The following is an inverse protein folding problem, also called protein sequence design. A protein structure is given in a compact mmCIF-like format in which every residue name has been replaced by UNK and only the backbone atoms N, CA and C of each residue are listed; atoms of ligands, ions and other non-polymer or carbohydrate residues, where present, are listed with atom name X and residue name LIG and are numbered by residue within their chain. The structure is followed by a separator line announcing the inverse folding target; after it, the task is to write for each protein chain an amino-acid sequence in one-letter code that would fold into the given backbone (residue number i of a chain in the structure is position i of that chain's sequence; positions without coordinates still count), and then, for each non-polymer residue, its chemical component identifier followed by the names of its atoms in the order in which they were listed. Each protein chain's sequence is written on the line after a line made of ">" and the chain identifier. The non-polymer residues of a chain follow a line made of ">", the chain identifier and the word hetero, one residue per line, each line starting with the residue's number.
data_IF_016903981383
#
_entry.id   IF_016903981383
#
_cell.length_a   1.000
_cell.length_b   1.000
_cell.length_c   1.000
_cell.angle_alpha   90.00
_cell.angle_beta   90.00
_cell.angle_gamma   90.00
#
_symmetry.space_group_name_H-M   'P 1'
#
loop_
_entity.id
_entity.type
_entity.pdbx_description
1 polymer ?
#
# COMPACT_ATOMS: atom_id res chain seq x y z
N UNK A 1 -63.58 20.35 -2.65
CA UNK A 1 -62.15 20.20 -4.04
C UNK A 1 -61.42 19.02 -3.83
N UNK A 2 -61.45 17.75 -3.95
CA UNK A 2 -60.49 16.80 -3.55
C UNK A 2 -59.66 16.58 -4.34
N UNK A 3 -58.19 16.97 -3.99
CA UNK A 3 -57.20 16.50 -4.73
C UNK A 3 -56.92 14.65 -4.47
N UNK A 4 -56.96 14.64 -5.82
CA UNK A 4 -56.82 12.92 -5.74
C UNK A 4 -55.05 12.31 -6.15
N UNK A 5 -54.63 12.22 -4.78
CA UNK A 5 -53.03 11.67 -4.96
C UNK A 5 -52.75 10.41 -5.75
N UNK A 6 -52.53 10.85 -6.71
CA UNK A 6 -51.60 9.32 -7.64
C UNK A 6 -51.37 8.46 -6.74
N UNK A 7 -51.01 7.20 -6.43
CA UNK A 7 -50.19 6.23 -5.78
C UNK A 7 -49.18 5.96 -6.60
N UNK A 8 -48.15 6.03 -6.45
CA UNK A 8 -47.04 5.40 -7.05
C UNK A 8 -46.74 3.92 -7.00
N UNK A 9 -46.82 3.41 -7.93
CA UNK A 9 -46.84 2.11 -7.90
C UNK A 9 -45.31 1.60 -7.49
N UNK A 10 -45.55 0.62 -6.04
CA UNK A 10 -44.38 0.29 -5.78
C UNK A 10 -44.10 -0.81 -6.72
N UNK A 11 -43.38 -0.90 -7.78
CA UNK A 11 -43.11 -2.32 -8.18
C UNK A 11 -42.30 -2.97 -7.55
N UNK A 12 -42.97 -4.27 -7.17
CA UNK A 12 -41.58 -4.98 -6.67
C UNK A 12 -40.89 -5.52 -7.47
N UNK A 13 -39.56 -4.87 -6.69
CA UNK A 13 -37.93 -5.50 -7.51
C UNK A 13 -38.54 -7.05 -7.28
N UNK A 14 -38.50 -7.75 -7.97
CA UNK A 14 -38.41 -9.05 -8.39
C UNK A 14 -37.09 -9.34 -7.88
N UNK A 15 -36.58 -9.84 -6.83
CA UNK A 15 -35.12 -10.14 -6.25
C UNK A 15 -35.15 -11.55 -7.23
N UNK A 16 -34.95 -11.68 -7.96
CA UNK A 16 -34.40 -12.64 -9.07
C UNK A 16 -33.34 -13.43 -8.04
N UNK A 17 -34.18 -14.52 -7.89
CA UNK A 17 -32.73 -15.50 -6.58
C UNK A 17 -31.59 -15.57 -7.38
N UNK A 18 -30.74 -14.80 -6.97
CA UNK A 18 -29.33 -15.72 -7.95
C UNK A 18 -28.88 -17.13 -7.23
N UNK A 19 -29.23 -17.67 -7.97
CA UNK A 19 -28.47 -18.74 -8.15
C UNK A 19 -26.78 -19.08 -7.74
N UNK A 20 -26.66 -19.04 -6.46
CA UNK A 20 -25.20 -19.42 -6.19
C UNK A 20 -24.81 -20.82 -6.90
N UNK A 21 -24.02 -20.85 -7.31
CA UNK A 21 -23.30 -21.96 -8.19
C UNK A 21 -21.59 -22.20 -6.95
N UNK A 22 -21.46 -23.17 -7.02
CA UNK A 22 -20.57 -23.46 -6.12
C UNK A 22 -19.42 -24.26 -7.37
N UNK A 23 -18.28 -23.26 -7.66
CA UNK A 23 -17.19 -24.19 -8.41
C UNK A 23 -16.50 -24.48 -8.08
N UNK A 24 -15.90 -25.30 -7.24
CA UNK A 24 -14.88 -26.41 -7.18
C UNK A 24 -13.69 -26.40 -7.42
N UNK A 25 -12.55 -26.08 -7.59
CA UNK A 25 -11.14 -26.13 -8.67
C UNK A 25 -11.54 -27.74 -7.75
N UNK A 26 -10.81 -28.76 -8.99
CA UNK A 26 -10.15 -29.76 -8.91
C UNK A 26 -8.94 -29.65 -9.04
N UNK A 27 -7.77 -29.72 -8.41
CA UNK A 27 -6.10 -29.80 -9.07
C UNK A 27 -5.82 -30.91 -9.15
N UNK A 28 -4.69 -31.09 -9.72
CA UNK A 28 -4.08 -32.12 -10.24
C UNK A 28 -3.82 -33.12 -8.89
N UNK A 29 -4.43 -34.18 -9.20
CA UNK A 29 -4.08 -35.37 -8.34
C UNK A 29 -2.34 -35.67 -8.28
N UNK A 30 -1.82 -36.04 -9.08
CA UNK A 30 -0.79 -36.05 -9.33
C UNK A 30 0.41 -35.15 -8.72
N UNK A 31 0.36 -34.05 -8.85
CA UNK A 31 0.97 -32.62 -8.36
C UNK A 31 0.87 -32.64 -6.28
N UNK A 32 -0.28 -33.12 -6.72
CA UNK A 32 -0.75 -32.97 -4.93
C UNK A 32 -0.16 -33.98 -4.20
N UNK A 33 -0.41 -35.22 -5.04
CA UNK A 33 0.33 -36.34 -4.27
C UNK A 33 2.03 -36.07 -3.89
N UNK A 34 2.67 -35.88 -5.25
CA UNK A 34 3.83 -35.02 -5.01
C UNK A 34 4.85 -34.13 -4.04
N UNK A 35 3.49 -32.87 -3.72
CA UNK A 35 3.57 -32.16 -2.92
C UNK A 35 3.36 -32.61 -1.48
N UNK A 36 2.30 -33.75 -1.36
CA UNK A 36 2.17 -34.27 0.28
C UNK A 36 3.27 -34.93 0.35
N UNK A 37 3.88 -35.98 -0.17
CA UNK A 37 4.67 -36.83 0.10
C UNK A 37 6.20 -36.29 0.11
N UNK A 38 6.44 -35.31 -0.69
CA UNK A 38 7.43 -34.15 -0.55
C UNK A 38 8.45 -33.52 0.56
N UNK A 39 6.58 -32.76 0.95
CA UNK A 39 7.15 -31.87 2.33
C UNK A 39 6.26 -32.39 3.58
N UNK A 40 5.35 -34.04 3.03
CA UNK A 40 5.02 -34.43 4.81
C UNK A 40 3.76 -33.62 4.92
N UNK A 41 2.82 -33.18 4.07
CA UNK A 41 2.02 -32.27 4.08
C UNK A 41 0.61 -33.39 4.19
N UNK A 42 -0.29 -32.62 4.56
CA UNK A 42 -1.78 -33.11 4.62
C UNK A 42 -2.04 -32.98 3.14
N UNK A 43 -3.06 -34.08 2.39
CA UNK A 43 -3.63 -33.96 1.16
C UNK A 43 -4.28 -32.54 0.80
N UNK A 44 -4.99 -32.16 2.01
CA UNK A 44 -5.76 -31.19 1.77
C UNK A 44 -5.52 -29.42 1.52
N UNK A 45 -4.33 -29.78 2.39
CA UNK A 45 -3.51 -28.65 2.35
C UNK A 45 -2.33 -28.39 0.72
N UNK A 46 -2.11 -29.80 0.79
CA UNK A 46 -1.02 -29.85 -0.75
C UNK A 46 -2.01 -29.24 -1.80
N UNK A 47 -3.57 -29.52 -1.85
CA UNK A 47 -4.32 -29.46 -2.60
C UNK A 47 -4.76 -28.12 -3.00
N UNK A 48 -4.79 -27.38 -1.65
CA UNK A 48 -4.63 -25.68 -1.28
C UNK A 48 -3.76 -25.31 -2.02
N UNK A 49 -2.37 -25.66 -1.75
CA UNK A 49 -1.58 -25.17 -2.44
C UNK A 49 -1.55 -25.02 -3.92
N UNK A 50 -1.84 -26.02 -4.67
CA UNK A 50 -1.93 -26.33 -5.96
C UNK A 50 -2.85 -25.53 -6.75
N UNK A 51 -4.22 -25.47 -6.13
CA UNK A 51 -5.13 -24.36 -6.88
C UNK A 51 -4.86 -22.82 -6.66
N UNK A 52 -3.63 -22.61 -5.68
CA UNK A 52 -2.85 -21.28 -5.83
C UNK A 52 -1.71 -21.05 -6.48
N UNK A 53 -1.62 -22.40 -7.39
CA UNK A 53 -0.44 -22.30 -8.50
C UNK A 53 1.10 -22.22 -8.33
N UNK A 54 1.02 -22.86 -6.45
CA UNK A 54 2.56 -23.52 -6.13
C UNK A 54 2.22 -25.12 -5.93
N UNK A 55 3.22 -25.47 -7.33
CA UNK A 55 2.88 -26.56 -7.59
C UNK A 55 4.30 -27.41 -7.35
N UNK A 56 5.18 -26.67 -6.99
CA UNK A 56 6.90 -27.51 -6.55
C UNK A 56 7.32 -27.50 -5.30
N UNK A 57 7.82 -28.17 -5.16
CA UNK A 57 8.06 -28.76 -3.28
C UNK A 57 9.03 -27.46 -2.99
N UNK A 58 9.98 -26.63 -3.96
CA UNK A 58 10.80 -25.60 -3.52
C UNK A 58 9.64 -24.01 -3.11
N UNK A 59 8.76 -23.85 -4.40
CA UNK A 59 7.53 -23.24 -4.25
C UNK A 59 7.05 -23.22 -2.62
N UNK A 60 6.48 -24.39 -2.71
CA UNK A 60 5.61 -24.65 -1.63
C UNK A 60 6.58 -24.28 -0.10
N UNK A 61 7.77 -25.04 0.10
CA UNK A 61 8.81 -24.47 0.92
C UNK A 61 8.65 -22.98 1.35
N UNK A 62 8.94 -22.01 0.18
CA UNK A 62 8.84 -20.68 0.68
C UNK A 62 7.82 -19.97 0.64
N UNK A 63 6.55 -20.93 0.38
CA UNK A 63 5.25 -20.30 0.94
C UNK A 63 4.97 -20.27 2.12
N UNK A 64 5.43 -21.76 2.34
CA UNK A 64 5.04 -22.48 3.99
C UNK A 64 5.81 -21.57 5.10
N UNK A 65 7.14 -21.64 4.80
CA UNK A 65 8.03 -20.80 5.28
C UNK A 65 9.12 -19.48 5.08
N UNK A 66 8.16 -18.55 5.15
CA UNK A 66 8.35 -17.21 4.77
C UNK A 66 9.77 -16.91 5.19
N UNK A 67 10.95 -16.15 5.05
CA UNK A 67 12.02 -15.70 5.72
C UNK A 67 11.80 -14.18 5.26
N UNK A 68 12.68 -13.40 5.91
CA UNK A 68 13.48 -12.02 5.53
C UNK A 68 14.37 -11.81 4.59
N UNK A 69 15.16 -13.34 4.32
CA UNK A 69 16.39 -13.61 3.34
C UNK A 69 15.63 -13.87 1.76
N UNK A 70 14.18 -14.07 1.93
CA UNK A 70 13.24 -14.58 0.96
C UNK A 70 12.45 -13.22 0.11
N UNK A 71 12.49 -12.57 0.58
CA UNK A 71 11.78 -11.01 -0.01
C UNK A 71 12.46 -10.07 -1.16
N UNK A 72 11.78 -10.22 -2.13
CA UNK A 72 11.96 -9.93 -3.11
C UNK A 72 12.73 -8.21 -2.60
N UNK A 73 13.89 -8.41 -3.73
CA UNK A 73 14.87 -6.83 -3.72
C UNK A 73 13.50 -5.55 -3.66
N UNK A 74 13.47 -4.68 -2.92
CA UNK A 74 13.16 -3.19 -3.17
C UNK A 74 13.07 -2.60 -4.49
N UNK A 75 14.55 -2.29 -4.33
CA UNK A 75 15.00 -1.38 -6.11
C UNK A 75 14.13 -2.12 -6.79
N UNK A 76 13.72 -3.67 -6.81
CA UNK A 76 12.93 -3.48 -8.42
C UNK A 76 11.66 -2.72 -7.90
N UNK A 77 10.39 -2.53 -7.45
CA UNK A 77 9.62 -1.62 -7.31
C UNK A 77 9.78 -0.34 -8.24
N UNK A 78 9.12 0.00 -8.70
CA UNK A 78 9.03 1.31 -9.43
C UNK A 78 9.21 2.47 -8.09
N UNK A 79 10.16 3.40 -8.73
CA UNK A 79 10.06 4.97 -7.96
C UNK A 79 10.70 4.52 -6.49
N UNK A 80 11.14 3.15 -6.05
CA UNK A 80 11.47 2.92 -4.64
C UNK A 80 12.99 3.85 -4.26
N UNK A 81 13.40 3.55 -5.40
CA UNK A 81 14.80 4.67 -5.01
C UNK A 81 14.79 5.74 -4.73
N UNK A 82 14.19 6.93 -5.97
CA UNK A 82 13.88 8.25 -5.46
C UNK A 82 12.82 8.14 -4.03
N UNK A 83 12.31 7.67 -4.44
CA UNK A 83 11.29 8.08 -2.50
C UNK A 83 12.22 7.72 -1.35
N UNK A 84 13.18 6.57 -1.42
CA UNK A 84 14.38 6.07 -0.03
C UNK A 84 15.09 7.13 -0.65
N UNK A 85 15.81 8.21 -1.34
CA UNK A 85 16.86 8.99 -1.73
C UNK A 85 16.21 10.26 -0.87
N UNK A 86 14.66 10.60 -1.31
CA UNK A 86 14.39 11.69 -1.14
C UNK A 86 14.33 11.68 0.44
N UNK A 87 13.57 10.72 1.19
CA UNK A 87 13.32 10.45 2.56
C UNK A 87 14.61 10.70 3.45
N UNK A 88 15.59 9.89 2.68
CA UNK A 88 17.05 10.19 3.34
C UNK A 88 17.56 11.41 3.28
N UNK A 89 17.53 12.49 2.32
CA UNK A 89 17.64 13.81 2.58
C UNK A 89 16.66 14.49 3.33
N UNK A 90 15.58 13.91 3.76
CA UNK A 90 14.69 15.02 4.56
C UNK A 90 15.25 14.53 5.56
N UNK A 91 15.97 13.26 5.97
CA UNK A 91 16.59 13.12 7.31
C UNK A 91 17.97 14.03 7.69
N UNK A 92 18.70 13.71 6.43
CA UNK A 92 19.75 14.55 6.85
C UNK A 92 19.83 15.90 7.13
N UNK A 93 18.68 16.71 6.61
CA UNK A 93 18.77 18.02 6.45
C UNK A 93 17.57 18.70 7.25
N UNK A 94 17.37 17.02 8.24
CA UNK A 94 16.10 17.57 9.20
C UNK A 94 15.10 18.78 9.11
N UNK A 95 14.66 18.24 7.74
CA UNK A 95 12.91 18.23 7.13
C UNK A 95 12.13 18.15 7.98
N UNK A 96 10.79 18.35 7.97
CA UNK A 96 9.78 18.24 8.74
C UNK A 96 8.69 17.58 7.53
N UNK A 97 8.76 16.46 8.15
CA UNK A 97 8.01 15.44 7.59
C UNK A 97 6.30 15.16 7.98
N UNK A 98 5.61 14.73 6.87
CA UNK A 98 4.06 14.49 7.60
C UNK A 98 3.68 12.81 7.15
N UNK A 99 3.54 12.49 7.70
CA UNK A 99 3.11 10.63 7.67
C UNK A 99 1.41 11.13 6.86
N UNK A 100 1.04 10.92 5.85
CA UNK A 100 -0.60 11.03 5.66
C UNK A 100 -1.37 9.75 5.07
N UNK A 101 -2.22 8.71 6.22
CA UNK A 101 -2.42 7.55 5.86
C UNK A 101 -3.86 7.38 5.78
N UNK A 102 -4.52 6.37 5.72
CA UNK A 102 -5.94 6.21 5.85
C UNK A 102 -6.24 5.62 7.10
N UNK A 103 -7.88 5.35 7.83
CA UNK A 103 -8.54 5.38 8.46
C UNK A 103 -8.67 3.92 9.15
N UNK A 104 -8.41 3.04 7.88
CA UNK A 104 -8.35 1.84 8.25
C UNK A 104 -7.14 0.70 9.16
N UNK A 105 -7.13 -0.63 9.20
CA UNK A 105 -6.27 -0.60 9.90
C UNK A 105 -4.97 -0.85 9.19
N UNK A 106 -5.59 -0.86 7.48
CA UNK A 106 -3.66 -0.91 6.54
C UNK A 106 -3.34 0.48 6.93
N UNK A 107 -3.85 1.76 6.33
CA UNK A 107 -3.17 2.61 6.97
C UNK A 107 -2.84 3.17 8.08
N UNK A 108 -3.63 3.04 8.95
CA UNK A 108 -2.91 2.53 10.50
C UNK A 108 -1.67 2.33 11.08
N UNK A 109 -2.07 1.01 10.32
CA UNK A 109 -0.39 0.06 10.47
C UNK A 109 0.68 0.68 9.76
N UNK A 110 0.49 1.34 8.58
CA UNK A 110 1.42 1.65 7.34
C UNK A 110 2.05 3.10 8.75
N UNK A 111 1.25 3.78 8.80
CA UNK A 111 1.39 5.30 9.43
C UNK A 111 2.01 4.90 10.64
N UNK A 112 1.64 3.98 11.60
CA UNK A 112 2.64 3.83 12.06
C UNK A 112 4.04 3.08 12.24
N UNK A 113 3.99 1.94 11.87
CA UNK A 113 5.33 1.48 10.86
C UNK A 113 6.58 2.54 10.61
N UNK A 114 6.09 3.87 9.51
CA UNK A 114 7.03 4.63 9.15
C UNK A 114 7.16 5.70 10.28
N UNK A 115 6.34 6.00 11.30
CA UNK A 115 6.07 6.78 12.14
C UNK A 115 7.22 6.75 13.34
N UNK A 116 7.01 5.05 13.56
CA UNK A 116 8.32 4.99 14.62
C UNK A 116 9.44 4.78 13.92
N UNK A 117 10.10 4.35 12.93
CA UNK A 117 11.07 4.27 12.44
C UNK A 117 11.93 5.61 12.20
N UNK A 118 10.97 6.07 11.64
CA UNK A 118 11.44 8.00 11.16
C UNK A 118 11.90 8.24 12.36
N UNK A 119 10.57 8.24 13.53
CA UNK A 119 11.05 8.91 15.19
C UNK A 119 12.75 8.59 15.83
N UNK A 120 12.66 7.09 15.26
CA UNK A 120 14.00 6.53 15.89
C UNK A 120 14.96 6.76 15.41
N UNK A 121 14.72 7.06 13.38
CA UNK A 121 15.79 7.85 13.03
C UNK A 121 16.52 9.32 13.36
N UNK A 122 15.57 9.98 14.62
CA UNK A 122 15.70 11.29 14.96
C UNK A 122 15.02 12.04 13.98
N UNK A 123 14.14 11.84 12.65
CA UNK A 123 13.41 12.61 11.91
C UNK A 123 12.43 13.42 13.06
N UNK A 124 12.24 14.47 12.00
CA UNK A 124 10.88 15.33 12.51
C UNK A 124 9.72 15.33 12.06
N UNK A 125 9.11 14.12 12.61
CA UNK A 125 7.79 13.68 11.81
C UNK A 125 6.78 13.54 12.79
N UNK A 126 5.82 14.13 12.24
CA UNK A 126 4.04 13.98 12.33
C UNK A 126 3.57 13.42 11.14
N UNK A 127 2.22 12.98 11.95
CA UNK A 127 0.88 12.34 10.97
C UNK A 127 0.01 12.95 10.98
N UNK A 128 -1.12 12.49 9.85
CA UNK A 128 -2.29 12.91 10.20
C UNK A 128 -2.99 11.73 9.37
N UNK A 129 -4.41 11.35 10.07
CA UNK A 129 -5.32 10.71 9.46
C UNK A 129 -6.23 10.94 9.12
N UNK A 130 -7.12 11.35 8.21
CA UNK A 130 -8.31 12.00 8.20
C UNK A 130 -9.52 11.59 8.90
N UNK A 131 -10.55 11.92 9.20
CA UNK A 131 -11.80 11.90 9.70
C UNK A 131 -12.27 10.63 8.80
N UNK A 132 -12.90 9.38 8.97
CA UNK A 132 -13.60 8.77 7.40
C UNK A 132 -15.09 9.39 7.39
N UNK A 133 -15.83 10.15 8.67
CA UNK A 133 -17.13 10.81 8.06
C UNK A 133 -17.37 12.06 7.40
N UNK A 134 -15.92 13.18 8.15
CA UNK A 134 -16.31 14.25 8.00
C UNK A 134 -15.56 14.32 6.60
N UNK A 135 -14.13 13.80 6.23
CA UNK A 135 -13.14 14.04 5.04
C UNK A 135 -12.99 12.87 4.11
N UNK A 136 -13.80 12.11 4.79
CA UNK A 136 -13.48 10.86 3.56
C UNK A 136 -12.27 10.31 3.63
N UNK A 137 -11.63 9.56 2.04
CA UNK A 137 -11.06 8.90 1.94
C UNK A 137 -9.94 9.79 0.90
N UNK A 138 -8.51 8.94 1.15
CA UNK A 138 -7.80 10.09 0.46
C UNK A 138 -7.20 11.20 0.41
N UNK A 139 -6.20 11.80 0.07
CA UNK A 139 -5.23 13.12 0.54
C UNK A 139 -6.20 14.14 -0.54
N UNK A 140 -6.50 14.89 0.35
CA UNK A 140 -7.29 16.42 -0.57
C UNK A 140 -6.34 17.74 -0.70
N UNK A 141 -6.83 18.36 -1.48
CA UNK A 141 -6.58 20.17 -1.29
C UNK A 141 -6.67 20.37 -0.22
N UNK A 142 -7.30 20.31 0.42
CA UNK A 142 -7.98 21.31 1.56
C UNK A 142 -7.30 20.62 3.13
N UNK A 143 -6.89 19.10 2.68
CA UNK A 143 -5.79 18.81 3.72
C UNK A 143 -4.86 19.29 3.73
N UNK A 144 -3.58 20.00 2.43
CA UNK A 144 -2.45 20.39 1.80
C UNK A 144 -2.69 21.79 2.45
N UNK A 145 -3.87 23.00 2.17
CA UNK A 145 -4.03 24.32 2.38
C UNK A 145 -4.57 24.24 4.30
N UNK A 146 -4.83 23.25 4.69
CA UNK A 146 -5.43 23.93 6.00
C UNK A 146 -4.50 23.27 7.34
N UNK A 147 -3.76 21.99 6.68
CA UNK A 147 -2.89 20.96 7.66
C UNK A 147 -1.52 20.75 7.15
N UNK A 148 -1.46 20.85 6.10
CA UNK A 148 0.22 20.78 5.40
C UNK A 148 0.68 21.57 5.41
N UNK A 149 0.78 23.04 5.04
CA UNK A 149 1.37 24.01 4.86
C UNK A 149 1.56 24.68 5.91
N UNK A 150 0.39 24.71 6.78
CA UNK A 150 0.48 25.72 8.22
C UNK A 150 1.40 24.58 8.65
N UNK A 151 1.80 23.78 8.84
CA UNK A 151 2.86 22.56 9.67
C UNK A 151 4.23 22.77 9.00
N UNK A 152 4.51 23.83 8.34
CA UNK A 152 5.68 23.88 7.48
C UNK A 152 6.26 22.67 7.11
N UNK A 153 5.70 21.66 6.28
CA UNK A 153 6.01 20.50 6.24
C UNK A 153 6.55 20.63 4.90
N UNK A 154 7.92 19.76 4.38
CA UNK A 154 8.79 20.19 2.96
C UNK A 154 8.06 18.55 2.33
N UNK A 155 7.87 17.27 3.20
CA UNK A 155 7.86 16.16 2.57
C UNK A 155 7.11 15.07 2.97
N UNK A 156 5.68 15.27 2.08
CA UNK A 156 4.20 13.79 3.14
C UNK A 156 4.85 13.09 2.41
N UNK A 157 4.49 11.65 2.64
CA UNK A 157 4.45 10.44 2.19
C UNK A 157 2.99 9.74 2.94
N UNK A 158 2.32 9.66 1.43
CA UNK A 158 0.88 9.02 2.01
C UNK A 158 1.31 7.28 2.05
N UNK A 159 0.49 6.66 3.06
CA UNK A 159 0.52 5.28 3.00
C UNK A 159 -1.08 4.85 2.75
N UNK A 160 -1.08 4.05 2.10
CA UNK A 160 -2.62 2.74 1.65
C UNK A 160 -3.35 4.54 1.11
N UNK A 161 -2.82 5.37 0.48
CA UNK A 161 -3.71 6.17 -0.31
C UNK A 161 -3.24 6.78 -1.16
N UNK A 162 -3.64 7.89 -2.28
CA UNK A 162 -2.60 9.03 -2.94
C UNK A 162 -2.65 8.37 -4.86
N UNK A 163 -3.00 7.51 -4.40
CA UNK A 163 -2.63 7.24 -6.27
C UNK A 163 -3.90 8.00 -7.34
N UNK A 164 -5.08 8.58 -6.32
CA UNK A 164 -5.62 8.80 -6.95
C UNK A 164 -5.59 10.78 -6.62
N UNK A 165 -4.80 10.68 -5.99
CA UNK A 165 -4.86 12.67 -5.14
C UNK A 165 -4.54 13.42 -6.17
N UNK A 166 -4.39 13.54 -7.42
CA UNK A 166 -3.88 14.28 -8.62
C UNK A 166 -3.79 16.04 -8.27
N UNK A 167 -5.36 16.53 -7.73
CA UNK A 167 -5.19 17.64 -7.40
C UNK A 167 -4.54 18.26 -5.84
N UNK A 168 -4.44 17.46 -5.27
CA UNK A 168 -3.87 17.56 -3.99
C UNK A 168 -2.01 17.61 -4.11
N UNK A 169 -1.48 16.74 -5.28
CA UNK A 169 -0.49 16.50 -5.46
C UNK A 169 0.31 17.80 -6.40
N UNK A 170 -1.09 18.37 -7.72
CA UNK A 170 -0.45 19.50 -7.70
C UNK A 170 -0.39 20.93 -6.81
N UNK A 171 -1.08 20.88 -6.04
CA UNK A 171 -1.84 22.20 -4.87
C UNK A 171 -0.41 21.83 -3.86
N UNK A 172 0.10 21.01 -3.53
CA UNK A 172 1.09 20.49 -2.60
C UNK A 172 2.59 20.91 -3.68
N UNK A 173 2.59 20.78 -4.99
CA UNK A 173 4.05 20.77 -5.60
C UNK A 173 4.28 22.55 -5.88
N UNK A 174 2.37 22.90 -6.28
CA UNK A 174 2.87 24.51 -6.30
C UNK A 174 2.99 25.49 -4.98
N UNK A 175 3.14 24.95 -3.71
CA UNK A 175 3.86 25.04 -2.37
C UNK A 175 5.15 24.76 -2.43
N UNK A 176 6.05 24.53 -3.13
CA UNK A 176 6.95 23.43 -3.33
C UNK A 176 7.90 22.26 -2.26
N UNK A 177 6.02 21.49 -2.04
CA UNK A 177 6.12 20.63 -1.07
C UNK A 177 6.00 19.34 -1.88
N UNK A 178 7.36 18.35 -1.40
CA UNK A 178 7.63 17.18 -2.13
C UNK A 178 6.48 15.83 -1.51
N UNK A 179 6.04 15.23 -2.19
CA UNK A 179 5.00 14.16 -2.43
C UNK A 179 5.70 13.14 -2.80
N UNK A 180 5.81 11.91 -1.86
CA UNK A 180 6.15 10.47 -2.00
C UNK A 180 4.67 9.50 -1.77
N UNK A 181 4.06 8.97 -3.25
CA UNK A 181 3.10 7.79 -2.75
C UNK A 181 3.54 6.89 -2.55
N UNK A 182 2.65 6.41 -1.78
CA UNK A 182 3.08 4.40 -1.06
C UNK A 182 1.41 3.99 -1.15
N UNK A 183 0.90 3.33 -1.48
CA UNK A 183 -0.11 2.98 -1.97
C UNK A 183 -0.12 1.66 -3.18
N UNK A 184 -1.27 0.71 -2.95
CA UNK A 184 -1.36 -0.91 -3.48
C UNK A 184 -3.07 -1.03 -4.19
N UNK A 185 -3.45 0.57 -4.35
CA UNK A 185 -4.51 0.22 -5.09
C UNK A 185 -4.86 0.74 -6.32
N UNK A 186 -5.57 0.49 -7.07
CA UNK A 186 -5.55 0.16 -9.27
C UNK A 186 -5.27 1.39 -8.85
N UNK A 187 -4.43 2.09 -10.16
CA UNK A 187 -4.43 3.07 -10.51
C UNK A 187 -5.25 3.38 -11.90
N UNK A 188 -5.56 5.05 -11.53
CA UNK A 188 -6.57 5.08 -13.08
C UNK A 188 -5.70 5.10 -13.88
N UNK A 189 -6.15 5.57 -15.31
CA UNK A 189 -5.03 5.61 -16.70
C UNK A 189 -4.10 6.56 -16.54
N UNK A 190 -4.01 7.78 -15.89
CA UNK A 190 -2.82 8.84 -15.27
C UNK A 190 -2.94 9.10 -13.91
N UNK A 191 -1.51 8.99 -13.54
CA UNK A 191 -0.72 9.18 -12.53
C UNK A 191 -0.75 10.45 -11.71
N UNK A 192 -0.68 10.74 -10.59
CA UNK A 192 -0.33 12.04 -10.25
C UNK A 192 0.85 12.36 -10.24
N UNK A 193 1.01 13.76 -10.47
CA UNK A 193 2.58 14.41 -10.85
C UNK A 193 3.42 13.99 -9.30
N UNK A 194 3.34 13.15 -8.35
CA UNK A 194 4.28 13.12 -7.63
C UNK A 194 5.85 12.62 -8.07
N UNK A 195 6.36 12.97 -6.75
CA UNK A 195 7.75 12.81 -6.97
C UNK A 195 8.47 11.34 -6.99
N UNK A 196 7.44 10.72 -6.66
CA UNK A 196 7.30 8.99 -6.30
C UNK A 196 6.04 8.83 -6.32
N UNK A 197 5.97 7.52 -6.77
CA UNK A 197 4.72 6.07 -6.96
C UNK A 197 5.37 5.46 -6.34
N UNK A 198 5.19 4.33 -5.52
CA UNK A 198 5.68 3.28 -5.10
C UNK A 198 4.28 2.76 -5.13
N UNK A 199 4.05 1.92 -5.83
CA UNK A 199 2.56 1.05 -6.51
C UNK A 199 2.99 -0.36 -7.13
N UNK A 200 2.99 -1.05 -6.62
CA UNK A 200 3.11 -2.55 -7.47
C UNK A 200 2.27 -2.90 -8.55
N UNK A 201 0.80 -2.28 -8.09
CA UNK A 201 -0.33 -2.44 -9.44
C UNK A 201 -0.31 -1.37 -10.57
N UNK A 202 0.86 -0.51 -10.58
CA UNK A 202 1.14 0.20 -11.71
C UNK A 202 1.39 -0.42 -12.81
N UNK A 203 0.92 -0.26 -14.06
CA UNK A 203 1.69 -0.97 -15.20
C UNK A 203 3.05 -0.77 -15.70
N UNK A 204 3.98 0.08 -15.22
CA UNK A 204 5.35 -0.05 -15.36
C UNK A 204 5.97 -0.71 -14.24
N UNK A 205 5.33 -1.20 -13.01
CA UNK A 205 6.21 -1.79 -12.40
C UNK A 205 5.73 -3.50 -12.46
N UNK A 206 7.17 -3.64 -12.46
CA UNK A 206 7.31 -5.51 -13.27
C UNK A 206 7.59 -6.27 -11.70
N UNK A 207 7.42 -5.77 -10.52
CA UNK A 207 7.63 -6.11 -9.37
C UNK A 207 7.16 -7.68 -8.69
N UNK A 208 5.71 -7.54 -9.44
CA UNK A 208 5.14 -9.10 -8.83
C UNK A 208 4.56 -9.09 -7.48
N UNK A 209 4.41 -8.01 -7.02
CA UNK A 209 3.85 -7.77 -5.15
C UNK A 209 2.63 -6.93 -5.30
N UNK A 210 1.74 -7.26 -6.62
CA UNK A 210 0.48 -6.86 -6.49
C UNK A 210 -0.28 -7.24 -5.45
N UNK A 211 -0.29 -8.17 -4.76
CA UNK A 211 -1.11 -8.98 -3.56
C UNK A 211 -0.50 -8.09 -2.11
N UNK A 212 0.28 -7.09 -2.38
CA UNK A 212 0.79 -6.68 -1.27
C UNK A 212 -0.45 -5.94 -0.94
N UNK A 213 -0.43 -5.59 0.89
CA UNK A 213 -1.28 -4.84 1.43
C UNK A 213 -0.28 -3.46 1.79
N UNK A 214 -0.98 -2.15 1.60
CA UNK A 214 -0.49 -0.75 1.88
C UNK A 214 0.56 -0.46 2.97
N UNK A 215 0.84 -1.38 4.03
CA UNK A 215 1.45 -1.95 5.39
C UNK A 215 2.60 -2.54 4.25
N UNK A 216 2.41 -3.43 3.66
CA UNK A 216 3.89 -4.42 2.62
C UNK A 216 4.36 -3.26 2.06
N UNK A 217 3.97 -2.44 1.26
CA UNK A 217 4.73 -1.25 0.50
C UNK A 217 5.17 -0.55 1.62
N UNK A 218 4.89 0.05 2.86
CA UNK A 218 5.57 1.32 3.86
C UNK A 218 6.63 0.20 4.67
N UNK A 219 6.54 -1.08 4.32
CA UNK A 219 7.75 -1.74 5.00
C UNK A 219 8.69 -1.91 4.02
N UNK A 220 8.57 -2.30 2.88
CA UNK A 220 9.61 -2.33 1.75
C UNK A 220 10.50 -1.16 1.72
N UNK A 221 9.39 -0.13 1.44
CA UNK A 221 10.24 1.31 1.25
C UNK A 221 10.82 1.70 2.39
N UNK A 222 10.77 1.21 3.79
CA UNK A 222 12.06 1.15 5.11
C UNK A 222 12.48 0.42 5.16
N UNK A 223 13.02 -1.17 4.11
CA UNK A 223 14.15 -1.42 3.76
C UNK A 223 15.19 -0.68 3.06
N UNK A 224 14.81 -0.23 1.82
CA UNK A 224 15.11 0.55 1.06
C UNK A 224 15.82 1.65 1.49
N UNK A 225 14.70 2.59 2.30
CA UNK A 225 15.69 3.89 3.36
C UNK A 225 16.64 3.56 4.50
N UNK A 226 16.73 2.09 5.02
CA UNK A 226 17.75 1.79 5.36
C UNK A 226 18.82 1.36 4.49
N UNK A 227 18.50 0.94 3.84
CA UNK A 227 19.82 0.74 3.11
C UNK A 227 20.65 1.81 2.56
N UNK A 228 19.61 2.82 2.25
CA UNK A 228 20.35 3.84 2.03
C UNK A 228 20.87 4.51 2.57
N UNK A 229 20.22 4.95 3.80
CA UNK A 229 20.95 5.53 5.71
C UNK A 229 22.32 4.82 6.12
N UNK A 230 22.71 3.52 6.08
CA UNK A 230 23.72 2.89 5.82
C UNK A 230 24.77 2.90 4.81
N UNK A 231 24.65 3.09 3.35
CA UNK A 231 24.83 3.44 2.74
C UNK A 231 25.78 5.03 2.58
N UNK A 232 24.93 5.99 2.87
CA UNK A 232 25.54 7.45 3.13
C UNK A 232 26.23 7.70 4.90
N UNK A 233 26.18 6.07 5.45
CA UNK A 233 27.41 6.63 6.46
C UNK A 233 26.22 7.59 7.86
N UNK A 234 24.84 7.52 7.41
CA UNK A 234 23.73 8.20 8.51
C UNK A 234 24.13 7.80 9.80
N UNK A 235 24.15 6.47 10.47
CA UNK A 235 24.28 5.69 11.40
C UNK A 235 25.43 6.02 12.57
N UNK A 236 26.86 6.23 11.03
CA UNK A 236 27.82 6.84 12.21
C UNK A 236 28.02 8.31 12.94
N UNK A 237 27.36 9.22 12.50
CA UNK A 237 27.29 10.23 12.97
C UNK A 237 26.09 10.13 13.98
N UNK A 238 24.85 9.53 14.12
CA UNK A 238 23.80 9.58 15.27
C UNK A 238 24.10 8.03 15.94
N UNK A 239 24.79 8.08 17.30
CA UNK A 239 24.78 6.72 17.77
C UNK A 239 23.03 6.24 18.18
#
# INVERSE_FOLDING_TARGET
>A
NGGKGCPIPVNGLYRAAMKTIWDILEPDPATVRQLASALALDPLVAAVLVNRQVGTPTDARAFLKPTLASITPPGVIKDMAAAAQRLARALHEDEKILIFGDYDVDGVTATALLLAFLRQAGGRVTHYIPHRRKEGYGLRPDHVRRRILPADVRLVVTVDCGISSHEAVRTAAAAGIDIIITDHHRPSSCLPEALAIIDPQRSDCCAGLDHLAGVGMAFYLLIELRRQLRSDGFWRKRP
#
